data_IF_223489441406
#
_entry.id   IF_223489441406
#
_cell.length_a   1.000
_cell.length_b   1.000
_cell.length_c   1.000
_cell.angle_alpha   90.00
_cell.angle_beta   90.00
_cell.angle_gamma   90.00
#
_symmetry.space_group_name_H-M   'P 1'
#
loop_
_entity.id
_entity.type
_entity.pdbx_description
1 polymer ?
#
# COMPACT_ATOMS: atom_id res chain seq x y z
N UNK A 1 7.85 -10.47 28.64
CA UNK A 1 6.98 -10.26 26.94
C UNK A 1 7.61 -11.29 26.10
N UNK A 2 6.66 -10.76 24.84
CA UNK A 2 6.89 -11.36 23.57
C UNK A 2 7.59 -10.47 22.80
N UNK A 3 8.84 -11.04 22.05
CA UNK A 3 9.35 -10.27 21.02
C UNK A 3 9.61 -10.89 19.41
N UNK A 4 9.39 -10.69 18.66
CA UNK A 4 9.15 -10.88 17.48
C UNK A 4 10.93 -10.66 16.70
N UNK A 5 10.89 -12.27 16.24
CA UNK A 5 12.69 -12.33 15.55
C UNK A 5 12.50 -12.41 14.26
N UNK A 6 11.27 -13.04 13.57
CA UNK A 6 10.77 -12.34 12.17
C UNK A 6 9.46 -12.00 11.86
N UNK A 7 9.41 -11.80 10.59
CA UNK A 7 9.95 -10.59 9.82
C UNK A 7 11.10 -9.76 10.73
N UNK A 8 12.45 -9.87 10.25
CA UNK A 8 12.93 -8.93 10.97
C UNK A 8 12.61 -7.42 10.52
N UNK A 9 12.61 -6.32 11.39
CA UNK A 9 12.18 -4.87 10.45
C UNK A 9 13.59 -4.38 10.75
N UNK A 10 13.99 -3.80 9.92
CA UNK A 10 14.89 -2.91 9.74
C UNK A 10 14.66 -0.95 10.29
N UNK A 11 15.56 -0.53 10.78
CA UNK A 11 15.31 0.51 11.36
C UNK A 11 14.69 1.52 10.25
N UNK A 12 14.94 1.55 8.84
CA UNK A 12 14.83 2.18 7.73
C UNK A 12 13.67 1.32 6.93
N UNK A 13 13.23 0.53 6.82
CA UNK A 13 12.43 -0.65 6.08
C UNK A 13 11.66 -1.42 7.16
N UNK A 14 10.06 -1.34 6.41
CA UNK A 14 9.46 -2.77 6.99
C UNK A 14 9.56 -3.29 5.90
N UNK A 15 9.58 -4.91 6.74
CA UNK A 15 9.29 -6.07 5.31
C UNK A 15 8.15 -5.65 4.49
N UNK A 16 8.23 -5.79 3.20
CA UNK A 16 7.58 -5.49 2.10
C UNK A 16 6.44 -6.91 1.57
N UNK A 17 5.67 -6.69 1.69
CA UNK A 17 4.99 -8.48 1.03
C UNK A 17 3.62 -8.40 -0.10
N UNK A 18 3.86 -8.64 -1.04
CA UNK A 18 3.10 -8.69 -2.23
C UNK A 18 1.63 -9.39 -1.77
N UNK A 19 0.42 -8.83 -2.07
CA UNK A 19 -0.96 -9.45 -1.80
C UNK A 19 -1.36 -10.31 -2.99
N UNK A 20 -0.85 -11.69 -2.89
CA UNK A 20 -0.83 -12.65 -3.64
C UNK A 20 -0.90 -13.76 -3.12
N UNK A 21 -1.75 -14.95 -3.53
CA UNK A 21 -2.26 -16.10 -3.32
C UNK A 21 -1.41 -16.96 -2.88
N UNK A 22 -0.53 -16.70 -3.11
CA UNK A 22 1.27 -17.76 -3.33
C UNK A 22 2.50 -17.29 -1.98
N UNK A 23 2.02 -15.68 -1.75
CA UNK A 23 2.82 -15.05 -0.62
C UNK A 23 2.74 -15.67 0.95
N UNK A 24 3.26 -16.03 1.60
CA UNK A 24 3.18 -16.99 2.67
C UNK A 24 4.16 -15.57 3.92
N UNK A 25 3.76 -15.34 5.15
CA UNK A 25 4.40 -14.59 6.00
C UNK A 25 4.92 -15.48 6.86
N UNK A 26 5.63 -15.99 7.71
CA UNK A 26 5.97 -16.36 8.84
C UNK A 26 6.53 -15.14 9.69
N UNK A 27 5.82 -15.88 10.98
CA UNK A 27 5.84 -14.26 11.83
C UNK A 27 6.84 -15.72 13.17
N UNK A 28 7.68 -15.35 13.73
CA UNK A 28 8.61 -16.09 14.73
C UNK A 28 8.31 -15.21 16.10
N UNK A 29 8.49 -15.48 17.04
CA UNK A 29 8.52 -14.78 18.37
C UNK A 29 9.31 -15.88 19.53
N UNK A 30 9.93 -14.86 20.50
CA UNK A 30 10.27 -15.56 21.39
C UNK A 30 10.05 -15.13 22.91
N UNK A 31 9.42 -15.38 24.03
CA UNK A 31 9.50 -15.01 25.27
C UNK A 31 10.15 -14.80 26.46
N UNK A 32 10.49 -13.59 26.80
CA UNK A 32 10.99 -13.30 27.90
C UNK A 32 10.80 -13.32 29.11
N UNK A 33 10.62 -13.60 30.19
CA UNK A 33 10.85 -12.97 31.73
C UNK A 33 9.08 -13.50 31.92
N UNK A 34 8.74 -14.30 31.56
CA UNK A 34 7.12 -15.34 31.46
C UNK A 34 7.08 -16.68 32.31
N UNK A 35 6.00 -16.62 34.10
CA UNK A 35 6.06 -16.82 34.78
C UNK A 35 4.91 -17.50 34.89
N UNK A 36 3.94 -16.91 33.62
CA UNK A 36 2.35 -17.16 33.32
C UNK A 36 2.43 -17.78 32.27
N UNK A 37 2.08 -18.99 32.05
CA UNK A 37 1.92 -19.27 30.73
C UNK A 37 0.30 -19.30 30.30
N UNK A 38 0.58 -18.35 29.23
CA UNK A 38 -1.40 -17.85 28.15
C UNK A 38 -2.01 -19.24 27.81
N UNK A 39 -2.70 -19.39 28.15
CA UNK A 39 -3.65 -20.50 27.53
C UNK A 39 -3.98 -20.23 26.43
N UNK A 40 -4.24 -18.96 25.24
CA UNK A 40 -4.31 -19.11 24.53
C UNK A 40 -3.88 -17.69 24.13
N UNK A 41 -3.19 -17.79 22.64
CA UNK A 41 -2.71 -15.62 22.18
C UNK A 41 -3.52 -15.73 20.61
N UNK A 42 -3.25 -14.82 20.41
CA UNK A 42 -4.18 -13.94 19.13
C UNK A 42 -3.10 -13.50 18.54
N UNK A 43 -2.51 -14.17 17.27
CA UNK A 43 -2.13 -12.77 16.20
C UNK A 43 -3.33 -12.41 15.47
N UNK A 44 -2.64 -10.80 15.75
CA UNK A 44 -3.88 -10.09 14.56
C UNK A 44 -2.68 -8.96 13.74
N UNK A 45 -3.20 -8.31 12.62
CA UNK A 45 -3.05 -7.31 12.13
C UNK A 45 -4.03 -5.95 12.03
N UNK A 46 -3.47 -5.31 12.50
CA UNK A 46 -3.93 -3.35 12.45
C UNK A 46 -3.47 -2.98 11.39
N UNK A 47 -4.52 -2.95 9.89
CA UNK A 47 -4.17 -1.97 9.01
C UNK A 47 -5.03 -0.84 8.96
N UNK A 48 -4.58 -0.25 7.69
CA UNK A 48 -5.14 0.93 7.11
C UNK A 48 -6.83 1.28 7.87
N UNK A 49 -7.51 2.58 7.85
CA UNK A 49 -8.50 2.92 8.86
C UNK A 49 -8.68 1.85 10.13
N UNK A 50 -7.83 1.60 10.80
CA UNK A 50 -7.77 0.81 12.07
C UNK A 50 -8.61 -0.86 11.76
N UNK A 51 -8.61 -1.42 10.81
CA UNK A 51 -9.36 -2.41 9.88
C UNK A 51 -8.26 -3.67 11.13
N UNK A 52 -9.12 -4.42 11.63
CA UNK A 52 -8.20 -5.61 12.20
C UNK A 52 -8.40 -6.98 11.56
N UNK A 53 -7.44 -7.58 11.67
CA UNK A 53 -7.27 -8.89 10.92
C UNK A 53 -6.82 -9.72 11.58
N UNK A 54 -7.79 -10.76 12.18
CA UNK A 54 -7.19 -11.80 13.17
C UNK A 54 -6.70 -12.87 12.34
N UNK A 55 -5.43 -13.25 11.93
CA UNK A 55 -4.39 -13.91 11.56
C UNK A 55 -4.48 -15.10 12.16
N UNK A 56 -4.82 -15.79 13.45
CA UNK A 56 -4.87 -16.85 14.28
C UNK A 56 -4.91 -16.57 15.37
N UNK A 57 -5.86 -17.71 16.29
CA UNK A 57 -5.87 -18.25 17.39
C UNK A 57 -4.51 -19.25 17.77
N UNK A 58 -3.89 -19.49 18.65
CA UNK A 58 -2.81 -20.32 19.00
C UNK A 58 -2.97 -20.53 20.10
N UNK A 59 -1.85 -21.86 20.48
CA UNK A 59 -2.26 -22.03 21.76
C UNK A 59 -1.02 -21.64 22.24
N UNK A 60 -0.99 -21.10 23.90
CA UNK A 60 -0.32 -20.23 24.79
C UNK A 60 1.22 -20.63 24.65
N UNK A 61 1.69 -21.86 24.23
CA UNK A 61 3.19 -21.47 23.88
C UNK A 61 3.73 -21.84 22.38
N UNK A 62 2.65 -21.51 21.36
CA UNK A 62 3.65 -21.47 20.03
C UNK A 62 4.28 -19.80 20.01
N UNK A 63 5.12 -20.55 19.28
CA UNK A 63 6.62 -19.77 18.79
C UNK A 63 6.71 -18.98 17.62
N UNK A 64 6.12 -19.89 16.53
CA UNK A 64 5.67 -19.52 15.65
C UNK A 64 4.33 -19.48 14.37
N UNK A 65 4.19 -18.73 13.58
CA UNK A 65 2.79 -19.00 12.48
C UNK A 65 3.47 -18.71 11.22
N UNK A 66 2.89 -19.19 10.11
CA UNK A 66 2.84 -18.88 8.69
C UNK A 66 1.36 -18.60 8.30
N UNK A 67 1.31 -17.36 8.19
CA UNK A 67 0.17 -16.47 7.69
C UNK A 67 0.17 -16.88 5.94
N UNK A 68 -0.54 -17.65 5.54
CA UNK A 68 -0.81 -17.72 3.91
C UNK A 68 -1.92 -17.25 3.59
N UNK A 69 -1.22 -15.95 2.65
CA UNK A 69 -2.43 -15.21 2.02
C UNK A 69 -3.43 -15.69 1.25
N UNK A 70 -3.46 -16.50 0.93
CA UNK A 70 -4.76 -17.33 0.19
C UNK A 70 -5.73 -17.33 0.63
N UNK A 71 -5.57 -17.44 1.85
CA UNK A 71 -7.08 -17.57 3.21
C UNK A 71 -7.79 -16.69 3.12
N UNK A 72 -7.21 -15.74 3.24
CA UNK A 72 -7.51 -14.14 3.22
C UNK A 72 -8.11 -13.39 2.08
N UNK A 73 -7.09 -13.18 1.03
CA UNK A 73 -7.37 -12.84 -0.56
C UNK A 73 -9.27 -13.13 -0.55
N UNK A 74 -9.61 -14.05 -0.80
CA UNK A 74 -11.02 -14.00 -1.08
C UNK A 74 -12.09 -14.26 0.09
N UNK A 75 -11.87 -13.44 1.46
CA UNK A 75 -13.05 -13.38 2.52
C UNK A 75 -12.99 -11.87 2.95
N UNK A 76 -11.33 -11.24 3.41
CA UNK A 76 -11.29 -9.68 3.04
C UNK A 76 -9.76 -8.97 2.25
N UNK A 77 -10.83 -8.25 1.26
CA UNK A 77 -9.55 -7.54 0.54
C UNK A 77 -8.29 -6.83 1.49
N UNK A 78 -7.27 -7.56 1.47
CA UNK A 78 -5.94 -6.88 2.11
C UNK A 78 -5.35 -5.41 1.14
N UNK A 79 -5.68 -4.35 2.09
CA UNK A 79 -5.44 -3.03 1.10
C UNK A 79 -4.04 -2.70 1.22
N UNK A 80 -3.72 -2.16 0.34
CA UNK A 80 -1.68 -1.26 0.02
C UNK A 80 -1.63 -0.75 1.39
N UNK A 81 -0.77 -0.88 1.88
CA UNK A 81 -0.15 0.06 3.05
C UNK A 81 0.46 -0.80 4.63
N UNK A 82 0.63 -0.09 5.49
CA UNK A 82 1.56 -0.31 6.74
C UNK A 82 -0.11 -1.22 7.54
N UNK A 83 0.67 -2.71 8.19
CA UNK A 83 0.02 -3.23 9.13
C UNK A 83 0.64 -3.60 9.63
N UNK A 84 0.13 -2.97 11.33
CA UNK A 84 0.72 -3.25 12.82
C UNK A 84 0.38 -5.04 13.69
N UNK A 85 1.19 -5.48 13.47
CA UNK A 85 1.29 -6.91 13.90
C UNK A 85 1.37 -6.71 15.58
N UNK A 86 -0.01 -7.49 15.74
CA UNK A 86 -0.31 -7.61 17.40
C UNK A 86 -0.75 -9.22 17.59
N UNK A 87 0.31 -9.61 18.88
CA UNK A 87 0.70 -10.59 19.26
C UNK A 87 0.09 -10.08 21.02
N UNK A 88 -1.15 -11.11 21.22
CA UNK A 88 -2.10 -10.67 22.71
C UNK A 88 -2.39 -12.02 23.43
N UNK A 89 -2.79 -12.30 24.50
CA UNK A 89 -2.63 -13.56 24.96
C UNK A 89 -4.70 -13.39 25.49
N UNK A 90 -5.25 -14.07 26.62
CA UNK A 90 -6.80 -13.98 26.68
C UNK A 90 -7.31 -12.85 27.14
N UNK A 91 -6.44 -12.40 27.72
CA UNK A 91 -6.47 -10.91 28.38
C UNK A 91 -7.15 -9.45 27.03
N UNK A 92 -6.40 -9.57 25.73
CA UNK A 92 -7.13 -9.14 24.83
C UNK A 92 -5.63 -7.99 24.72
N UNK A 93 -6.07 -7.08 23.54
CA UNK A 93 -4.48 -6.31 23.25
C UNK A 93 -4.29 -4.90 23.82
N UNK A 94 -5.55 -4.40 24.87
CA UNK A 94 -5.41 -3.30 25.51
C UNK A 94 -4.65 -4.25 27.17
N UNK A 95 -4.30 -5.44 27.13
CA UNK A 95 -4.31 -5.76 28.72
C UNK A 95 -3.25 -4.88 29.83
N UNK A 96 -3.07 -4.70 31.05
CA UNK A 96 -2.53 -4.37 31.28
C UNK A 96 -1.11 -4.92 31.82
N UNK A 97 -0.17 -4.26 31.91
CA UNK A 97 1.20 -4.61 32.25
C UNK A 97 1.11 -5.65 33.69
N UNK A 98 1.35 -7.16 33.87
CA UNK A 98 1.22 -7.75 34.85
C UNK A 98 2.05 -8.48 35.28
N UNK A 99 2.96 -8.86 36.47
CA UNK A 99 4.08 -9.41 36.92
C UNK A 99 4.12 -10.73 36.18
N UNK A 100 5.23 -11.03 35.33
CA UNK A 100 5.28 -12.90 34.91
C UNK A 100 4.33 -13.23 33.80
N UNK A 101 3.19 -12.09 33.28
CA UNK A 101 2.40 -12.32 32.02
C UNK A 101 2.57 -11.48 30.99
N UNK A 102 2.07 -12.37 29.74
CA UNK A 102 2.10 -11.54 28.34
C UNK A 102 1.94 -10.11 28.37
N UNK A 103 2.77 -9.15 27.90
CA UNK A 103 2.47 -7.64 27.56
C UNK A 103 2.12 -8.32 25.93
N UNK A 104 1.14 -7.43 25.57
CA UNK A 104 0.80 -6.98 24.39
C UNK A 104 2.09 -6.63 23.38
N UNK A 105 2.22 -6.96 22.11
CA UNK A 105 3.21 -6.96 21.40
C UNK A 105 2.91 -6.44 20.15
N UNK A 106 3.40 -5.00 19.42
CA UNK A 106 2.53 -4.21 18.62
C UNK A 106 3.77 -3.40 17.85
N UNK A 107 4.86 -3.70 18.32
CA UNK A 107 5.87 -3.32 17.50
C UNK A 107 6.57 -3.71 16.26
N UNK A 108 6.12 -4.61 15.46
CA UNK A 108 6.22 -5.26 14.53
C UNK A 108 5.15 -4.51 13.04
N UNK A 109 5.86 -3.76 11.90
CA UNK A 109 5.01 -3.19 11.29
C UNK A 109 5.56 -3.83 9.50
N UNK A 110 4.48 -4.35 9.53
CA UNK A 110 4.89 -5.18 7.97
C UNK A 110 3.99 -4.11 6.93
N UNK A 111 4.41 -4.29 5.35
CA UNK A 111 3.58 -2.90 4.50
C UNK A 111 3.29 -4.21 3.12
N UNK A 112 1.99 -3.80 2.72
CA UNK A 112 1.81 -4.55 1.73
C UNK A 112 1.52 -3.93 0.33
N UNK A 113 1.65 -4.51 -0.54
CA UNK A 113 1.22 -3.76 -2.01
C UNK A 113 0.72 -4.91 -2.76
N UNK A 114 -0.39 -4.40 -3.56
CA UNK A 114 -0.80 -5.39 -4.89
C UNK A 114 -0.17 -4.75 -6.12
N UNK A 115 0.57 -5.82 -7.06
CA UNK A 115 1.27 -6.04 -8.35
C UNK A 115 0.32 -5.31 -9.26
N UNK A 116 0.46 -4.31 -10.18
CA UNK A 116 -0.41 -3.93 -11.82
C UNK A 116 -0.07 -5.63 -12.25
N UNK A 117 -1.34 -5.92 -12.79
CA UNK A 117 -0.84 -6.73 -13.66
C UNK A 117 -0.04 -6.47 -15.14
N UNK A 118 1.43 -7.12 -15.35
CA UNK A 118 1.86 -6.52 -16.88
C UNK A 118 1.00 -7.13 -17.89
N UNK A 119 0.60 -6.12 -18.57
CA UNK A 119 0.19 -5.85 -19.73
C UNK A 119 0.93 -5.60 -20.95
N UNK A 120 1.30 -6.74 -21.27
CA UNK A 120 2.03 -7.12 -22.39
C UNK A 120 1.74 -6.11 -23.71
N UNK A 121 2.79 -4.97 -24.23
CA UNK A 121 2.32 -4.31 -25.16
C UNK A 121 1.93 -5.15 -26.38
N UNK A 122 1.00 -5.69 -26.80
CA UNK A 122 0.36 -6.60 -28.05
C UNK A 122 0.16 -5.74 -28.91
N UNK A 123 0.17 -4.26 -29.00
CA UNK A 123 0.28 -3.33 -29.83
C UNK A 123 1.37 -2.45 -30.80
N UNK A 124 1.35 -3.20 -31.50
CA UNK A 124 2.78 -2.61 -33.00
C UNK A 124 2.32 -0.88 -33.11
N UNK A 125 0.86 -0.78 -32.23
CA UNK A 125 0.42 0.74 -32.35
C UNK A 125 1.39 1.59 -31.16
N UNK A 126 2.13 1.57 -30.43
CA UNK A 126 3.21 1.97 -29.93
C UNK A 126 4.13 2.97 -30.39
N UNK A 127 3.65 4.25 -31.08
CA UNK A 127 4.61 5.28 -31.66
C UNK A 127 4.64 5.89 -30.63
N UNK A 128 6.07 6.24 -30.54
CA UNK A 128 6.42 7.27 -29.43
C UNK A 128 6.64 8.31 -30.20
N UNK A 129 6.31 8.62 -31.43
CA UNK A 129 6.44 10.62 -32.04
C UNK A 129 4.78 10.58 -32.42
N UNK A 130 3.60 9.61 -31.84
CA UNK A 130 2.61 10.05 -32.34
C UNK A 130 2.26 11.52 -31.85
N UNK A 131 2.64 11.43 -30.49
CA UNK A 131 2.63 13.10 -29.60
C UNK A 131 3.20 14.25 -30.60
N UNK A 132 3.89 14.09 -30.79
CA UNK A 132 4.62 14.45 -31.73
C UNK A 132 4.07 16.07 -33.20
N UNK A 133 3.19 14.69 -33.70
CA UNK A 133 2.43 15.10 -34.59
C UNK A 133 0.73 16.02 -34.38
N UNK A 134 0.72 16.13 -32.78
CA UNK A 134 -0.42 16.38 -32.45
C UNK A 134 0.11 17.86 -32.03
N UNK A 135 1.22 18.34 -31.30
CA UNK A 135 1.83 19.41 -31.52
C UNK A 135 1.51 20.40 -32.82
N UNK A 136 1.60 19.96 -33.99
CA UNK A 136 2.30 20.66 -35.17
C UNK A 136 0.98 21.34 -35.29
N UNK A 137 -0.29 20.55 -35.22
CA UNK A 137 -1.31 20.95 -36.21
C UNK A 137 -2.23 21.56 -35.08
N UNK A 138 -2.10 21.58 -33.56
CA UNK A 138 -2.70 22.56 -32.76
C UNK A 138 -1.90 24.02 -32.59
N UNK A 139 -0.59 23.78 -33.02
CA UNK A 139 0.01 25.03 -32.68
C UNK A 139 -0.27 26.08 -33.91
N UNK A 140 -0.57 26.12 -34.90
CA UNK A 140 -0.72 27.26 -36.30
C UNK A 140 -2.70 27.86 -36.03
N UNK A 141 -3.12 27.03 -35.42
CA UNK A 141 -4.75 27.25 -35.69
C UNK A 141 -4.79 28.81 -35.25
N UNK A 142 -4.36 29.28 -33.78
CA UNK A 142 -4.91 30.16 -32.73
C UNK A 142 -3.93 31.24 -33.74
N UNK A 143 -2.67 31.14 -34.19
CA UNK A 143 -1.86 32.29 -34.61
C UNK A 143 -2.57 32.51 -36.19
N UNK A 144 -2.98 32.16 -36.69
CA UNK A 144 -3.74 32.19 -38.20
C UNK A 144 -4.77 33.07 -37.90
N UNK A 145 -5.81 32.66 -37.03
CA UNK A 145 -6.54 33.50 -36.43
C UNK A 145 -6.51 34.98 -35.89
N UNK A 146 -4.94 34.79 -35.20
CA UNK A 146 -4.77 36.53 -34.73
C UNK A 146 -4.44 37.21 -35.70
N UNK A 147 -3.84 36.62 -36.71
CA UNK A 147 -2.96 37.85 -38.39
C UNK A 147 -4.61 37.96 -38.83
N UNK A 148 -5.69 37.09 -39.31
CA UNK A 148 -6.87 37.51 -39.59
C UNK A 148 -7.45 38.75 -39.22
N UNK A 149 -7.49 38.39 -38.39
CA UNK A 149 -8.31 39.49 -37.53
C UNK A 149 -7.34 40.95 -37.48
N UNK A 150 -6.29 40.89 -36.89
CA UNK A 150 -5.37 42.05 -37.33
C UNK A 150 -5.05 42.82 -38.65
N UNK A 151 -5.49 41.99 -39.66
CA UNK A 151 -5.09 42.82 -40.96
C UNK A 151 -6.74 43.17 -41.44
N UNK A 152 -7.48 42.70 -40.65
CA UNK A 152 -8.97 43.55 -40.84
C UNK A 152 -9.10 44.80 -40.31
N UNK A 153 -9.06 44.58 -39.22
CA UNK A 153 -9.07 45.86 -38.53
C UNK A 153 -8.08 46.67 -38.93
N UNK A 154 -6.89 46.96 -39.18
CA UNK A 154 -5.53 47.97 -40.28
C UNK A 154 -6.59 48.06 -40.76
N UNK A 155 -7.15 47.68 -41.83
CA UNK A 155 -7.73 47.80 -43.00
C UNK A 155 -8.50 48.65 -43.07
N UNK A 156 -9.51 48.63 -41.86
CA UNK A 156 -11.04 49.51 -41.80
C UNK A 156 -10.34 51.04 -41.03
N UNK A 157 -9.34 50.48 -39.99
CA UNK A 157 -9.06 51.87 -39.62
C UNK A 157 -8.51 52.74 -40.43
N UNK A 158 -7.52 52.34 -41.43
CA UNK A 158 -7.07 53.00 -42.75
C UNK A 158 -7.89 53.78 -43.65
N UNK A 159 -9.34 52.63 -44.24
CA UNK A 159 -10.07 53.12 -44.77
C UNK A 159 -10.62 54.41 -44.00
N UNK A 160 -11.18 54.46 -42.53
CA UNK A 160 -11.56 55.64 -42.16
C UNK A 160 -11.01 56.71 -41.86
N UNK A 161 -9.36 56.57 -42.07
CA UNK A 161 -8.98 57.89 -42.31
C UNK A 161 -8.58 58.43 -43.51
N UNK A 162 -9.11 57.85 -44.51
CA UNK A 162 -8.92 57.90 -46.06
C UNK A 162 -10.21 58.76 -46.58
N UNK A 163 -11.48 58.38 -45.88
CA UNK A 163 -12.75 58.47 -46.25
C UNK A 163 -13.23 59.98 -44.58
#
# INVERSE_FOLDING_TARGET
>A
MASFLQPTPSKSVSPLYRVDANENITFVWSYTNLLVRPANLTLAAVGPQSATYTIAGLQGDATSYVWQLNSVVPKTPLMNGYYQIQLYDQRGPSAYASPGWLMPQSRLTIAFYTPESYQPISNSNYCPTCFYSAAWKRSFGPIGTAFGIACVTSALLIYGLLN
#
